data_IF_499654235120
#
_entry.id   IF_499654235120
#
_cell.length_a   1.000
_cell.length_b   1.000
_cell.length_c   1.000
_cell.angle_alpha   90.00
_cell.angle_beta   90.00
_cell.angle_gamma   90.00
#
_symmetry.space_group_name_H-M   'P 1'
#
loop_
_entity.id
_entity.type
_entity.pdbx_description
1 polymer ?
#
# COMPACT_ATOMS: atom_id res chain seq x y z
N UNK A 1 12.32 5.35 9.10
CA UNK A 1 10.77 5.05 9.27
C UNK A 1 10.88 3.98 9.49
N UNK A 2 10.84 3.12 10.63
CA UNK A 2 11.07 1.50 11.36
C UNK A 2 9.25 0.78 11.26
N UNK A 3 9.65 -0.37 10.94
CA UNK A 3 8.52 -1.39 10.99
C UNK A 3 8.79 -2.27 11.48
N UNK A 4 7.62 -2.84 12.20
CA UNK A 4 7.86 -3.83 13.40
C UNK A 4 6.27 -4.74 13.05
N UNK A 5 6.56 -5.67 13.60
CA UNK A 5 5.41 -6.89 13.37
C UNK A 5 5.21 -6.90 15.39
N UNK A 6 4.09 -8.05 15.82
CA UNK A 6 3.62 -8.30 17.15
C UNK A 6 3.31 -9.23 16.91
N UNK A 7 3.81 -10.30 17.47
CA UNK A 7 3.25 -11.89 17.39
C UNK A 7 2.40 -11.82 18.98
N UNK A 8 1.28 -12.06 18.57
CA UNK A 8 -0.06 -12.24 19.15
C UNK A 8 -0.09 -13.26 20.66
N UNK A 9 0.53 -14.75 20.05
CA UNK A 9 0.64 -15.73 21.14
C UNK A 9 2.08 -15.37 21.86
N UNK A 10 3.33 -14.97 21.20
CA UNK A 10 4.40 -14.79 22.32
C UNK A 10 4.28 -13.24 22.64
N UNK A 11 3.22 -12.31 22.66
CA UNK A 11 3.26 -11.17 23.04
C UNK A 11 4.71 -10.63 22.88
N UNK A 12 5.31 -10.86 21.37
CA UNK A 12 6.49 -9.88 21.14
C UNK A 12 6.48 -9.09 19.98
N UNK A 13 7.28 -8.18 19.96
CA UNK A 13 7.77 -6.81 19.30
C UNK A 13 8.81 -7.15 18.72
N UNK A 14 8.97 -7.79 17.05
CA UNK A 14 10.31 -7.29 16.30
C UNK A 14 10.58 -6.29 15.34
N UNK A 15 11.61 -6.16 15.45
CA UNK A 15 11.71 -5.17 14.66
C UNK A 15 11.95 -5.47 13.19
N UNK A 16 11.63 -5.03 12.10
CA UNK A 16 11.80 -5.75 10.88
C UNK A 16 12.56 -4.42 10.15
N UNK A 17 12.73 -4.83 8.93
CA UNK A 17 13.76 -3.64 8.27
C UNK A 17 12.57 -2.47 7.59
N UNK A 18 12.78 -1.52 7.45
CA UNK A 18 12.12 -0.55 7.22
C UNK A 18 11.76 -0.38 5.77
N UNK A 19 11.15 0.50 5.52
CA UNK A 19 10.54 0.40 3.63
C UNK A 19 11.85 1.47 3.52
N UNK A 20 11.64 1.31 1.85
CA UNK A 20 12.56 1.65 1.29
C UNK A 20 12.42 3.67 0.92
N UNK A 21 11.25 3.83 0.94
CA UNK A 21 10.74 5.30 0.66
C UNK A 21 9.35 5.70 2.18
N UNK A 22 10.01 6.66 3.16
CA UNK A 22 8.85 7.44 3.89
C UNK A 22 7.95 7.29 3.65
N UNK A 23 6.93 7.29 4.35
CA UNK A 23 5.56 7.83 4.00
C UNK A 23 4.98 7.50 5.36
N UNK A 24 3.55 8.29 4.76
CA UNK A 24 2.70 8.30 6.16
C UNK A 24 1.07 8.44 5.16
N UNK A 25 -0.22 8.20 5.62
CA UNK A 25 -1.29 8.32 5.44
C UNK A 25 -1.34 7.14 4.13
N UNK A 26 -0.86 5.98 4.03
CA UNK A 26 -0.55 4.90 2.97
C UNK A 26 -1.73 4.21 3.20
N UNK A 27 -2.37 3.31 2.84
CA UNK A 27 -2.64 1.73 2.96
C UNK A 27 -2.06 0.64 3.00
N UNK A 28 -2.12 -0.11 3.26
CA UNK A 28 -1.87 -1.52 3.13
C UNK A 28 -2.70 -3.14 3.22
N UNK A 29 -2.45 -3.69 2.90
CA UNK A 29 -3.16 -4.94 2.50
C UNK A 29 -2.06 -6.46 2.26
N UNK A 30 -2.53 -7.60 2.70
CA UNK A 30 -1.93 -8.60 2.60
C UNK A 30 -2.27 -9.70 1.20
N UNK A 31 -1.60 -9.98 0.85
CA UNK A 31 -1.54 -11.01 -0.50
C UNK A 31 -0.89 -11.81 -0.95
N UNK A 32 -0.84 -13.27 -1.14
CA UNK A 32 0.29 -14.04 -0.88
C UNK A 32 1.61 -14.21 -0.13
N UNK A 33 1.60 -13.90 1.46
CA UNK A 33 2.61 -13.99 2.06
C UNK A 33 3.31 -12.32 1.96
N UNK A 34 3.07 -11.25 1.25
CA UNK A 34 3.27 -10.27 0.87
C UNK A 34 2.12 -8.86 1.33
N UNK A 35 3.11 -8.14 1.82
CA UNK A 35 2.04 -6.90 2.21
C UNK A 35 2.55 -6.15 1.31
N UNK A 36 1.01 -5.36 1.05
CA UNK A 36 1.69 -4.12 -0.36
C UNK A 36 1.37 -3.17 0.31
N UNK A 37 2.12 -2.21 0.41
CA UNK A 37 1.74 -0.77 0.83
C UNK A 37 1.64 -0.06 -0.60
N UNK A 38 0.80 0.88 -0.71
CA UNK A 38 0.18 1.81 -2.05
C UNK A 38 0.38 3.69 -1.46
N UNK A 39 0.79 4.07 -2.06
CA UNK A 39 0.45 5.51 -2.40
C UNK A 39 1.43 6.33 -0.54
N UNK A 40 0.47 7.22 0.00
CA UNK A 40 0.71 8.06 1.17
C UNK A 40 1.30 9.19 0.99
N UNK A 41 2.09 9.37 1.54
CA UNK A 41 2.38 11.20 1.57
C UNK A 41 3.82 11.35 2.49
N UNK A 42 4.84 12.04 2.01
CA UNK A 42 5.81 12.26 2.90
C UNK A 42 6.67 13.87 2.65
N UNK A 43 7.75 14.39 2.99
CA UNK A 43 8.04 15.72 2.79
C UNK A 43 7.54 15.87 1.56
N UNK A 44 7.95 15.35 -0.18
CA UNK A 44 8.11 15.67 -1.23
C UNK A 44 6.54 15.86 -1.73
N UNK A 45 5.53 15.40 -0.69
CA UNK A 45 4.36 15.32 -1.53
C UNK A 45 3.93 14.10 -1.59
N UNK A 46 2.38 14.01 -2.40
CA UNK A 46 1.49 12.76 -2.30
C UNK A 46 2.41 11.40 -3.12
N UNK A 47 2.35 10.73 -2.75
CA UNK A 47 3.08 9.19 -3.18
C UNK A 47 2.12 8.39 -4.76
N UNK A 48 2.67 8.16 -5.37
CA UNK A 48 2.13 7.40 -6.44
C UNK A 48 3.23 5.45 -6.40
N UNK A 49 4.15 6.02 -5.20
CA UNK A 49 5.08 4.79 -5.55
C UNK A 49 4.11 3.53 -4.72
N UNK A 50 4.74 2.49 -4.76
CA UNK A 50 4.16 1.58 -4.17
C UNK A 50 5.40 0.20 -3.38
N UNK A 51 5.13 -0.14 -2.77
CA UNK A 51 6.18 -1.38 -1.72
C UNK A 51 5.73 -2.81 -1.57
N UNK A 52 6.54 -3.53 -1.23
CA UNK A 52 5.90 -4.97 -0.92
C UNK A 52 6.74 -5.26 -0.04
N UNK A 53 6.79 -5.87 1.10
CA UNK A 53 7.12 -6.82 1.57
C UNK A 53 6.84 -8.22 1.61
N UNK A 54 8.07 -8.64 1.39
CA UNK A 54 8.37 -10.42 1.92
C UNK A 54 8.24 -10.64 3.32
N UNK A 55 7.13 -11.40 3.74
CA UNK A 55 6.99 -12.08 5.40
C UNK A 55 8.00 -12.94 5.16
N UNK A 56 8.55 -13.88 4.10
CA UNK A 56 9.23 -15.27 4.03
C UNK A 56 10.87 -14.73 3.54
N UNK A 57 11.17 -13.69 3.29
CA UNK A 57 12.28 -13.18 3.21
C UNK A 57 12.81 -11.64 4.10
N UNK A 58 11.90 -11.38 4.65
CA UNK A 58 12.03 -10.08 5.33
C UNK A 58 12.78 -8.72 4.83
N UNK A 59 12.23 -8.74 3.25
CA UNK A 59 12.81 -7.62 2.44
C UNK A 59 11.75 -7.05 1.85
N UNK A 60 11.88 -5.65 1.83
CA UNK A 60 10.97 -4.76 0.98
C UNK A 60 11.64 -4.49 -0.52
N UNK A 61 10.55 -4.56 -1.19
CA UNK A 61 10.88 -4.30 -2.99
C UNK A 61 9.96 -3.21 -3.72
N UNK A 62 10.42 -2.84 -4.41
CA UNK A 62 9.60 -2.02 -5.08
C UNK A 62 8.55 -2.67 -5.85
N UNK A 63 7.44 -2.11 -5.96
CA UNK A 63 6.01 -2.92 -6.66
C UNK A 63 5.74 -1.36 -7.74
N UNK A 64 4.90 -1.64 -8.26
CA UNK A 64 4.37 -0.55 -9.79
C UNK A 64 3.75 0.39 -9.06
N UNK A 65 3.89 1.61 -9.66
CA UNK A 65 3.12 2.79 -9.33
C UNK A 65 1.75 3.11 -9.46
N UNK A 66 1.28 3.23 -8.94
CA UNK A 66 -0.74 4.24 -8.94
C UNK A 66 -0.08 4.86 -10.20
N UNK A 67 -1.18 4.67 -10.50
CA UNK A 67 -1.48 5.67 -12.09
C UNK A 67 -1.41 7.15 -11.47
N UNK A 68 -2.25 7.78 -10.00
CA UNK A 68 -2.83 8.29 -9.76
C UNK A 68 -1.78 8.65 -8.48
N UNK A 69 -1.03 9.74 -7.95
CA UNK A 69 -0.45 9.59 -6.50
C UNK A 69 -1.69 9.81 -5.62
N UNK A 70 -1.93 8.92 -4.76
CA UNK A 70 -2.96 9.41 -3.71
C UNK A 70 -2.58 8.91 -2.10
N UNK A 71 -2.66 9.44 -1.22
CA UNK A 71 -2.91 9.40 0.20
C UNK A 71 -4.05 9.26 0.60
N UNK A 72 -4.42 8.38 2.02
CA UNK A 72 -5.68 8.64 2.95
C UNK A 72 -6.81 7.74 2.17
N UNK A 73 -6.35 7.29 1.19
CA UNK A 73 -7.11 5.89 0.80
C UNK A 73 -7.39 4.49 1.10
N UNK A 74 -8.22 3.77 0.99
CA UNK A 74 -8.81 2.39 1.59
C UNK A 74 -8.03 1.18 0.51
N UNK A 75 -8.18 0.01 0.81
CA UNK A 75 -7.20 -0.72 0.26
C UNK A 75 -7.81 -1.84 1.27
N UNK A 76 -8.43 -2.96 0.23
CA UNK A 76 -8.23 -4.52 0.62
C UNK A 76 -7.80 -5.70 -0.26
N UNK A 77 -8.11 -6.72 0.05
CA UNK A 77 -7.66 -7.71 -0.56
C UNK A 77 -8.54 -8.37 -0.63
N UNK A 78 -9.06 -8.94 -1.56
CA UNK A 78 -10.15 -9.65 -1.49
C UNK A 78 -9.91 -11.05 -3.12
N UNK A 79 -9.99 -12.50 -2.41
CA UNK A 79 -9.36 -13.62 -3.56
C UNK A 79 -7.64 -13.10 -3.58
N UNK A 80 -7.75 -13.29 -5.12
CA UNK A 80 -6.11 -12.79 -5.60
C UNK A 80 -5.93 -11.37 -5.97
N UNK A 81 -7.00 -10.53 -5.67
CA UNK A 81 -6.89 -8.71 -6.18
C UNK A 81 -6.80 -7.99 -4.84
N UNK A 82 -6.07 -6.56 -5.08
CA UNK A 82 -6.13 -5.75 -3.81
C UNK A 82 -7.02 -4.78 -5.19
N UNK A 83 -8.01 -4.19 -4.47
CA UNK A 83 -8.49 -3.02 -4.14
C UNK A 83 -8.31 -1.71 -4.09
N UNK A 84 -8.01 -0.96 -4.47
CA UNK A 84 -7.66 0.74 -3.87
C UNK A 84 -8.72 1.86 -4.54
N UNK A 85 -9.63 2.57 -3.25
CA UNK A 85 -10.46 3.17 -3.67
C UNK A 85 -10.06 4.97 -2.65
N UNK A 86 -10.74 5.63 -3.12
CA UNK A 86 -10.53 7.04 -2.71
C UNK A 86 -9.36 7.73 -2.49
N UNK A 87 -9.37 8.22 -1.14
CA UNK A 87 -8.43 9.19 -0.70
C UNK A 87 -8.11 10.76 -1.08
N UNK A 88 -7.52 11.23 -0.82
CA UNK A 88 -6.35 12.38 -1.79
C UNK A 88 -5.90 12.75 -2.61
N UNK A 89 -6.16 13.08 -3.52
CA UNK A 89 -5.38 13.48 -5.00
C UNK A 89 -5.03 14.94 -5.11
N UNK A 90 -4.21 15.45 -4.94
CA UNK A 90 -3.72 16.94 -5.45
C UNK A 90 -4.80 17.83 -5.11
N UNK A 91 -4.75 17.88 -3.81
CA UNK A 91 -5.65 19.31 -3.50
C UNK A 91 -7.41 18.67 -3.57
N UNK A 92 -7.48 17.52 -3.72
CA UNK A 92 -8.94 16.82 -3.99
C UNK A 92 -9.06 15.87 -3.10
N UNK A 93 -10.59 15.60 -2.45
CA UNK A 93 -10.22 14.26 -1.72
C UNK A 93 -11.64 14.04 -3.17
N UNK A 94 -11.16 12.40 -3.03
CA UNK A 94 -11.95 11.44 -4.11
C UNK A 94 -13.12 10.67 -2.93
N UNK A 95 -14.18 10.79 -3.40
CA UNK A 95 -15.34 10.11 -2.90
C UNK A 95 -16.01 8.98 -4.58
N UNK A 96 -16.04 7.82 -3.86
CA UNK A 96 -16.47 7.10 -4.87
C UNK A 96 -16.32 7.30 -6.37
N UNK A 97 -17.59 8.23 -6.77
CA UNK A 97 -17.52 8.31 -8.28
C UNK A 97 -16.54 9.02 -8.94
N UNK A 98 -15.99 9.55 -8.74
CA UNK A 98 -14.59 10.67 -9.12
C UNK A 98 -13.12 10.66 -9.07
N UNK A 99 -13.12 8.94 -8.51
CA UNK A 99 -11.53 8.11 -8.80
C UNK A 99 -12.22 7.05 -9.23
N UNK A 100 -12.15 6.89 -10.25
CA UNK A 100 -12.43 5.86 -10.85
C UNK A 100 -11.07 5.41 -12.13
N UNK A 101 -9.85 4.48 -11.19
CA UNK A 101 -9.37 4.52 -12.32
C UNK A 101 -9.19 2.61 -11.79
N UNK A 102 -9.66 1.90 -12.86
CA UNK A 102 -9.00 0.26 -13.10
C UNK A 102 -7.75 0.22 -13.92
N UNK A 103 -7.33 -0.68 -13.38
CA UNK A 103 -5.83 -1.44 -14.23
C UNK A 103 -5.66 -2.75 -13.57
N UNK A 104 -5.38 -3.80 -14.26
CA UNK A 104 -5.11 -5.23 -14.09
C UNK A 104 -3.73 -5.66 -14.01
N UNK A 105 -3.06 -6.49 -13.26
CA UNK A 105 -1.78 -7.20 -13.66
C UNK A 105 -2.10 -7.90 -13.52
N UNK A 106 -0.56 -8.95 -14.68
CA UNK A 106 -1.08 -10.65 -15.23
C UNK A 106 -1.06 -11.59 -14.08
N UNK A 107 -0.75 -11.16 -13.06
CA UNK A 107 -0.85 -12.40 -11.95
C UNK A 107 -1.88 -11.80 -10.66
N UNK A 108 -1.31 -10.92 -10.54
CA UNK A 108 -2.25 -9.85 -9.36
C UNK A 108 -2.82 -8.83 -9.84
N UNK A 109 -4.26 -9.06 -9.80
CA UNK A 109 -5.13 -7.55 -10.10
C UNK A 109 -5.11 -6.62 -8.99
N UNK A 110 -4.92 -5.29 -9.92
CA UNK A 110 -5.51 -4.58 -8.77
C UNK A 110 -6.17 -3.59 -9.60
N UNK A 111 -7.59 -3.53 -8.73
CA UNK A 111 -8.35 -2.56 -8.93
C UNK A 111 -8.30 -1.07 -8.66
N UNK A 112 -8.71 -0.36 -9.38
CA UNK A 112 -8.86 1.30 -8.33
C UNK A 112 -10.29 1.75 -8.54
N UNK A 113 -11.14 2.22 -7.77
CA UNK A 113 -12.01 3.04 -8.24
C UNK A 113 -12.23 4.29 -7.08
#
# INVERSE_FOLDING_TARGET
MSTFSFDIRLRHWKELRPMIQSRTHFSASVLNDEIFVFGGRNEKGILATSEKFSIIENKWSQNEKLRVPRCCHAQITIGNHIYISGGYIQGKFCWGKHCRISFSFLKKRIFFS
#
